data_IF_676915307308
#
_entry.id   IF_676915307308
#
_cell.length_a   1.000
_cell.length_b   1.000
_cell.length_c   1.000
_cell.angle_alpha   90.00
_cell.angle_beta   90.00
_cell.angle_gamma   90.00
#
_symmetry.space_group_name_H-M   'P 1'
#
loop_
_entity.id
_entity.type
_entity.pdbx_description
1 polymer ?
#
# COMPACT_ATOMS: atom_id res chain seq x y z
N UNK A 1 -3.20 8.58 4.32
CA UNK A 1 -4.24 9.48 4.73
C UNK A 1 -4.17 9.15 6.80
N UNK A 2 -3.96 10.57 6.99
CA UNK A 2 -3.68 10.61 8.59
C UNK A 2 -5.35 11.42 9.02
N UNK A 3 -6.22 10.08 9.37
CA UNK A 3 -7.41 10.81 10.34
C UNK A 3 -7.53 9.78 10.88
N UNK A 4 -8.89 10.08 12.05
CA UNK A 4 -8.68 9.38 13.12
C UNK A 4 -10.02 8.23 12.68
N UNK A 5 -8.95 7.44 11.89
CA UNK A 5 -9.89 6.18 11.23
C UNK A 5 -9.94 4.78 12.33
N UNK A 6 -9.88 5.15 13.91
CA UNK A 6 -9.97 4.63 14.73
C UNK A 6 -10.35 5.18 16.12
N UNK A 7 -10.61 5.83 16.16
CA UNK A 7 -11.05 7.19 17.25
C UNK A 7 -11.38 6.26 18.59
N UNK A 8 -12.94 5.04 18.21
CA UNK A 8 -13.70 4.61 19.28
C UNK A 8 -12.67 3.91 19.72
N UNK A 9 -12.03 3.24 19.27
CA UNK A 9 -10.61 2.46 19.83
C UNK A 9 -9.58 2.74 20.82
N UNK A 10 -9.78 4.26 21.33
CA UNK A 10 -8.69 4.54 22.03
C UNK A 10 -9.81 4.06 23.62
N UNK A 11 -10.83 3.86 23.87
CA UNK A 11 -11.60 3.48 24.93
C UNK A 11 -12.65 2.23 24.70
N UNK A 12 -12.30 1.47 23.06
CA UNK A 12 -13.43 0.22 23.08
C UNK A 12 -12.41 -0.52 22.37
N UNK A 13 -12.54 -1.85 23.03
CA UNK A 13 -11.44 -3.10 22.47
C UNK A 13 -12.33 -3.24 20.54
N UNK A 14 -13.48 -2.93 20.50
CA UNK A 14 -14.34 -2.97 18.87
C UNK A 14 -14.49 -1.67 17.96
N UNK A 15 -13.70 -1.15 16.75
CA UNK A 15 -14.23 -0.07 15.98
C UNK A 15 -15.85 -0.57 15.77
N UNK A 16 -16.24 0.67 14.74
CA UNK A 16 -17.44 1.16 14.86
C UNK A 16 -17.44 0.77 13.40
N UNK A 17 -18.62 0.31 12.07
CA UNK A 17 -18.60 -0.39 10.71
C UNK A 17 -17.94 1.09 10.42
N UNK A 18 -18.53 2.50 10.70
CA UNK A 18 -18.05 3.72 9.68
C UNK A 18 -16.13 3.62 9.67
N UNK A 19 -15.63 3.15 10.57
CA UNK A 19 -14.11 3.52 11.27
C UNK A 19 -13.60 2.29 9.58
N UNK A 20 -14.15 1.05 10.31
CA UNK A 20 -13.99 -0.16 8.69
C UNK A 20 -14.05 0.58 7.67
N UNK A 21 -15.07 0.97 7.61
CA UNK A 21 -15.34 1.71 6.05
C UNK A 21 -14.57 2.94 5.29
N UNK A 22 -13.65 3.34 6.46
CA UNK A 22 -13.27 4.84 5.88
C UNK A 22 -11.48 4.20 5.87
N UNK A 23 -11.49 3.09 6.47
CA UNK A 23 -9.71 2.21 6.08
C UNK A 23 -10.26 2.16 4.74
N UNK A 24 -11.12 1.09 4.54
CA UNK A 24 -11.05 0.48 3.26
C UNK A 24 -11.34 1.73 1.73
N UNK A 25 -11.82 2.28 2.41
CA UNK A 25 -11.75 3.45 1.49
C UNK A 25 -10.77 4.29 1.14
N UNK A 26 -9.61 4.66 2.22
CA UNK A 26 -8.43 5.16 2.18
C UNK A 26 -7.37 4.13 0.96
N UNK A 27 -7.59 2.80 1.45
CA UNK A 27 -6.75 1.76 0.97
C UNK A 27 -7.27 1.97 -1.01
N UNK A 28 -9.00 1.64 -0.64
CA UNK A 28 -9.40 1.82 -2.01
C UNK A 28 -8.55 2.51 -3.04
N UNK A 29 -8.85 3.86 -2.76
CA UNK A 29 -8.58 5.17 -3.21
C UNK A 29 -6.95 4.86 -3.52
N UNK A 30 -6.07 4.42 -2.91
CA UNK A 30 -4.18 3.99 -3.33
C UNK A 30 -3.79 4.75 -2.41
N UNK A 31 -3.86 5.17 -1.15
CA UNK A 31 -2.80 5.69 -0.46
C UNK A 31 -2.02 4.84 0.09
N UNK A 32 -0.72 5.31 0.11
CA UNK A 32 0.28 4.42 0.55
C UNK A 32 0.58 4.06 2.02
N UNK A 33 -0.05 5.07 2.53
CA UNK A 33 -0.02 4.85 4.07
C UNK A 33 -1.01 5.25 4.75
N UNK A 34 -1.81 4.56 5.96
CA UNK A 34 -2.27 4.70 6.88
C UNK A 34 -1.79 5.04 8.03
N UNK A 35 -2.30 6.18 8.98
CA UNK A 35 -1.88 5.96 10.22
C UNK A 35 -3.03 5.95 11.71
N UNK A 36 -2.33 5.35 12.45
CA UNK A 36 -3.10 5.52 13.67
C UNK A 36 -2.27 6.57 14.99
N UNK A 37 -2.89 7.61 15.49
CA UNK A 37 -2.94 8.72 15.80
C UNK A 37 -3.10 8.05 17.91
N UNK A 38 -3.90 8.88 18.00
CA UNK A 38 -4.55 8.70 19.26
C UNK A 38 -4.76 7.30 19.86
N UNK A 39 -4.85 6.44 19.11
CA UNK A 39 -5.40 4.71 19.10
C UNK A 39 -4.20 4.30 19.89
N UNK A 40 -2.81 4.28 19.12
CA UNK A 40 -1.65 3.89 19.55
C UNK A 40 -0.36 4.40 20.76
N UNK A 41 -1.08 5.64 20.69
CA UNK A 41 -0.19 6.73 21.62
C UNK A 41 -0.80 6.36 23.03
N UNK A 42 -1.91 6.79 23.24
CA UNK A 42 -2.96 6.92 25.12
C UNK A 42 -4.10 5.91 24.38
N UNK A 43 -4.28 4.99 23.40
CA UNK A 43 -5.36 4.22 23.67
C UNK A 43 -5.27 2.99 24.69
N UNK A 44 -6.48 2.57 25.00
CA UNK A 44 -6.37 1.57 26.06
C UNK A 44 -6.12 0.13 25.17
N UNK A 45 -6.37 0.29 23.98
CA UNK A 45 -6.31 -1.20 23.02
C UNK A 45 -5.32 -1.26 21.78
N UNK A 46 -4.04 -0.63 21.97
CA UNK A 46 -3.29 -0.10 21.02
C UNK A 46 -2.65 -1.40 20.01
N UNK A 47 -2.20 -2.86 20.67
CA UNK A 47 -1.90 -4.18 19.96
C UNK A 47 -3.74 -4.22 19.16
N UNK A 48 -4.55 -4.25 19.49
CA UNK A 48 -5.84 -4.53 18.86
C UNK A 48 -6.04 -3.63 17.57
N UNK A 49 -6.11 -2.18 17.76
CA UNK A 49 -5.95 -1.07 16.72
C UNK A 49 -5.34 -1.03 15.63
N UNK A 50 -4.14 -1.65 16.07
CA UNK A 50 -3.29 -1.64 14.77
C UNK A 50 -3.66 -3.35 14.11
N UNK A 51 -3.98 -4.39 14.70
CA UNK A 51 -4.46 -5.66 14.39
C UNK A 51 -5.93 -4.99 13.22
N UNK A 52 -6.89 -4.26 13.72
CA UNK A 52 -7.88 -4.42 13.13
C UNK A 52 -7.82 -3.36 11.81
N UNK A 53 -6.48 -2.56 11.63
CA UNK A 53 -5.90 -1.74 10.66
C UNK A 53 -5.23 -3.09 9.75
N UNK A 54 -4.38 -3.41 10.06
CA UNK A 54 -3.75 -4.65 9.56
C UNK A 54 -4.87 -5.30 8.43
N UNK A 55 -5.60 -5.99 9.22
CA UNK A 55 -6.72 -6.73 8.81
C UNK A 55 -7.94 -6.45 7.45
N UNK A 56 -8.20 -4.82 7.80
CA UNK A 56 -9.10 -4.28 6.76
C UNK A 56 -8.13 -3.89 5.84
N UNK A 57 -7.01 -3.49 5.45
CA UNK A 57 -6.32 -2.94 4.56
C UNK A 57 -5.47 -4.22 3.65
N UNK A 58 -5.09 -5.76 4.40
CA UNK A 58 -5.02 -6.73 3.62
C UNK A 58 -6.09 -7.55 2.65
N UNK A 59 -7.57 -6.87 3.40
CA UNK A 59 -8.65 -7.57 3.05
C UNK A 59 -9.32 -6.66 1.89
N UNK A 60 -9.08 -5.91 2.27
CA UNK A 60 -9.74 -4.60 1.04
C UNK A 60 -8.69 -4.95 0.13
N UNK A 61 -7.27 -4.95 0.20
CA UNK A 61 -5.89 -5.14 -1.21
C UNK A 61 -6.31 -6.16 -2.14
N UNK A 62 -6.74 -7.26 -1.24
CA UNK A 62 -7.34 -8.73 -2.13
C UNK A 62 -7.79 -8.59 -2.28
N UNK A 63 -9.69 -7.82 -2.41
CA UNK A 63 -10.60 -7.27 -3.05
C UNK A 63 -10.08 -7.08 -4.34
N UNK A 64 -9.01 -5.68 -3.95
CA UNK A 64 -8.65 -4.99 -5.32
C UNK A 64 -7.82 -5.81 -6.54
N UNK A 65 -7.37 -7.20 -5.73
CA UNK A 65 -6.35 -7.77 -6.72
C UNK A 65 -7.45 -8.48 -7.78
N UNK A 66 -8.73 -9.03 -7.30
CA UNK A 66 -9.38 -9.58 -8.20
C UNK A 66 -10.52 -8.82 -8.91
N UNK A 67 -10.28 -7.51 -9.12
CA UNK A 67 -10.86 -6.73 -9.67
C UNK A 67 -9.75 -5.85 -10.84
N UNK A 68 -8.77 -6.11 -10.70
CA UNK A 68 -7.73 -5.22 -11.24
C UNK A 68 -6.86 -5.85 -12.41
N UNK A 69 -7.66 -6.45 -13.64
CA UNK A 69 -7.14 -7.24 -14.52
C UNK A 69 -6.49 -6.18 -15.79
N UNK A 70 -6.88 -5.28 -15.13
CA UNK A 70 -6.73 -3.74 -16.19
C UNK A 70 -5.41 -3.31 -15.97
N UNK A 71 -4.70 -3.54 -16.93
CA UNK A 71 -3.48 -2.80 -17.10
C UNK A 71 -3.68 -0.77 -17.09
N UNK A 72 -2.94 -0.57 -15.86
CA UNK A 72 -2.15 0.87 -16.10
C UNK A 72 -1.81 1.09 -17.17
N UNK A 73 -1.93 1.34 -18.11
CA UNK A 73 -1.28 1.96 -19.52
C UNK A 73 -1.03 3.27 -18.41
N UNK A 74 0.48 3.95 -19.02
CA UNK A 74 1.14 4.85 -18.46
C UNK A 74 0.89 5.70 -19.68
N UNK A 75 -0.26 6.90 -18.88
CA UNK A 75 -0.38 8.06 -20.20
C UNK A 75 1.03 9.02 -20.58
N UNK A 76 1.06 8.84 -21.78
CA UNK A 76 2.59 8.55 -22.34
C UNK A 76 2.77 10.33 -22.12
N UNK A 77 3.44 10.89 -21.36
CA UNK A 77 4.10 12.03 -21.28
C UNK A 77 5.39 11.96 -20.06
N UNK A 78 6.16 11.54 -19.97
CA UNK A 78 7.35 12.05 -19.49
C UNK A 78 8.49 11.31 -20.37
N UNK A 79 9.45 12.94 -20.48
CA UNK A 79 10.92 12.38 -21.42
C UNK A 79 11.22 11.11 -21.03
N UNK A 80 12.04 9.99 -21.47
CA UNK A 80 11.89 8.98 -21.35
C UNK A 80 13.42 8.77 -20.66
N UNK A 81 13.37 8.89 -19.48
CA UNK A 81 14.42 8.52 -18.55
C UNK A 81 14.24 6.94 -18.32
N UNK A 82 15.37 6.04 -18.93
CA UNK A 82 15.81 4.50 -19.19
C UNK A 82 15.13 3.68 -17.76
N UNK A 83 15.59 4.64 -16.50
CA UNK A 83 14.61 3.35 -15.14
C UNK A 83 13.22 3.83 -15.28
N UNK A 84 12.57 4.72 -15.78
CA UNK A 84 11.21 4.63 -15.74
C UNK A 84 10.48 3.47 -16.63
N UNK A 85 10.81 3.12 -17.86
CA UNK A 85 10.53 2.15 -19.29
C UNK A 85 11.05 1.05 -17.75
N UNK A 86 12.31 0.78 -17.08
CA UNK A 86 12.60 -0.63 -16.90
C UNK A 86 11.60 -1.12 -15.98
N UNK A 87 11.31 0.08 -14.51
CA UNK A 87 10.08 -0.19 -13.83
C UNK A 87 8.54 -0.29 -14.00
N UNK A 88 8.45 0.05 -15.33
CA UNK A 88 6.82 -0.12 -16.24
C UNK A 88 7.29 -1.99 -16.62
N UNK A 89 8.17 -1.85 -17.33
CA UNK A 89 8.34 -3.52 -17.80
C UNK A 89 8.48 -4.77 -17.13
N UNK A 90 9.64 -4.02 -15.32
CA UNK A 90 9.64 -5.18 -14.93
C UNK A 90 8.60 -5.35 -13.89
N UNK A 91 7.51 -4.63 -13.38
CA UNK A 91 6.29 -4.43 -12.98
C UNK A 91 5.21 -5.16 -13.94
N UNK A 92 5.41 -5.06 -14.55
CA UNK A 92 4.41 -5.87 -15.96
C UNK A 92 4.20 -7.21 -15.83
N UNK A 93 5.98 -7.69 -16.33
CA UNK A 93 6.28 -8.90 -16.19
C UNK A 93 6.41 -9.72 -14.63
N UNK A 94 6.40 -8.94 -13.93
CA UNK A 94 6.03 -9.38 -12.36
C UNK A 94 4.73 -10.05 -12.28
N UNK A 95 3.61 -9.18 -12.63
CA UNK A 95 2.48 -9.15 -12.25
C UNK A 95 1.84 -10.45 -13.32
N UNK A 96 2.41 -10.28 -14.61
CA UNK A 96 1.68 -11.93 -15.43
C UNK A 96 2.52 -12.91 -14.68
N UNK A 97 3.80 -12.95 -14.26
CA UNK A 97 4.37 -14.63 -13.73
C UNK A 97 3.93 -14.74 -12.50
N UNK A 98 2.97 -13.62 -11.40
CA UNK A 98 2.72 -13.45 -10.12
C UNK A 98 4.20 -13.57 -9.50
N UNK A 99 5.14 -13.37 -9.57
CA UNK A 99 6.47 -12.91 -9.05
C UNK A 99 6.67 -11.91 -8.31
N UNK A 100 7.63 -12.34 -7.07
CA UNK A 100 8.10 -11.09 -6.00
C UNK A 100 8.88 -10.54 -7.27
N UNK A 101 9.34 -8.89 -6.92
CA UNK A 101 10.74 -7.99 -7.68
C UNK A 101 11.71 -8.34 -6.63
N UNK A 102 12.84 -7.92 -6.76
CA UNK A 102 14.15 -7.30 -5.96
C UNK A 102 14.73 -6.21 -6.74
N UNK A 103 15.11 -5.65 -6.03
CA UNK A 103 15.81 -4.51 -6.61
C UNK A 103 16.97 -3.98 -5.78
N UNK A 104 17.63 -3.42 -6.56
CA UNK A 104 18.85 -3.16 -5.78
C UNK A 104 19.14 -1.76 -5.90
N UNK A 105 19.18 -0.68 -5.01
CA UNK A 105 19.49 0.33 -5.03
C UNK A 105 20.63 1.36 -3.99
N UNK A 106 20.55 2.16 -4.88
CA UNK A 106 21.63 2.62 -3.43
C UNK A 106 20.83 4.39 -2.45
N UNK A 107 19.89 4.71 -3.65
CA UNK A 107 19.35 5.96 -3.51
C UNK A 107 17.50 5.73 -2.99
N UNK A 108 17.38 4.88 -3.46
CA UNK A 108 15.75 3.99 -3.38
C UNK A 108 14.97 4.58 -4.52
N UNK A 109 16.09 5.32 -5.22
CA UNK A 109 15.15 5.98 -6.50
C UNK A 109 14.64 4.88 -7.04
N UNK A 110 14.69 3.75 -7.48
CA UNK A 110 14.03 2.23 -8.40
C UNK A 110 13.18 2.05 -7.52
N UNK A 111 13.32 1.85 -6.06
CA UNK A 111 11.81 1.52 -5.35
C UNK A 111 10.84 2.34 -5.46
N UNK A 112 10.98 3.48 -5.09
CA UNK A 112 10.16 4.66 -5.47
C UNK A 112 9.31 4.21 -6.53
N UNK A 113 9.57 4.33 -8.26
CA UNK A 113 9.68 3.82 -9.21
C UNK A 113 8.56 3.17 -9.66
N UNK A 114 9.28 1.74 -8.81
CA UNK A 114 8.43 0.72 -8.78
C UNK A 114 7.15 0.73 -8.45
N UNK A 115 7.27 1.19 -7.19
CA UNK A 115 5.96 1.29 -6.19
C UNK A 115 4.88 1.97 -6.68
N UNK A 116 5.32 3.02 -7.43
CA UNK A 116 4.12 4.13 -8.21
C UNK A 116 3.43 3.29 -8.96
N UNK A 117 4.16 1.51 -9.83
CA UNK A 117 3.09 1.43 -10.74
C UNK A 117 2.27 -0.01 -10.08
N UNK A 118 2.43 0.18 -8.58
CA UNK A 118 1.74 -0.91 -7.99
C UNK A 118 1.68 -2.19 -8.12
N UNK A 119 3.24 -2.79 -7.88
CA UNK A 119 2.66 -4.21 -8.31
C UNK A 119 1.98 -5.48 -7.68
N UNK A 120 1.41 -5.90 -8.20
CA UNK A 120 0.54 -7.52 -7.43
C UNK A 120 1.64 -8.36 -6.26
N UNK A 121 2.80 -8.01 -6.45
CA UNK A 121 3.33 -8.98 -5.94
C UNK A 121 4.33 -8.03 -5.01
N UNK A 122 5.37 -8.61 -3.91
CA UNK A 122 5.86 -7.65 -2.80
C UNK A 122 7.13 -7.46 -3.11
N UNK A 123 7.64 -6.09 -3.11
CA UNK A 123 9.28 -5.61 -3.64
C UNK A 123 10.17 -5.92 -2.74
N UNK A 124 11.00 -6.43 -2.80
CA UNK A 124 12.47 -6.65 -1.76
C UNK A 124 13.22 -5.88 -2.43
N UNK A 125 13.71 -4.83 -1.07
CA UNK A 125 14.49 -3.21 -1.92
C UNK A 125 15.74 -3.52 -0.84
N UNK A 126 17.03 -4.04 -1.66
CA UNK A 126 18.34 -4.09 -1.43
C UNK A 126 18.91 -2.47 -1.18
N UNK A 127 19.78 -2.23 -0.14
CA UNK A 127 20.57 -0.91 -0.37
C UNK A 127 22.04 -1.31 0.76
N UNK A 128 22.88 -0.84 0.26
CA UNK A 128 24.29 -0.54 1.14
C UNK A 128 24.40 0.70 2.54
N UNK A 129 23.50 1.40 2.02
CA UNK A 129 23.16 2.43 3.12
C UNK A 129 21.80 2.20 4.28
#
# INVERSE_FOLDING_TARGET
VATNMLESMINHPTPTRAEVSDIAVAVREGSDAIMLSGETAHGKYPLKAVKVMDTVALRTESSLKMTNTSSLVPSILCKSHMGVEVAFHATAMANNLGTPLIVFTRTGSMAIRLSHYRPSSMVFVFTNE
#
